data_IF_016550518515
#
_entry.id   IF_016550518515
#
_cell.length_a   1.000
_cell.length_b   1.000
_cell.length_c   1.000
_cell.angle_alpha   90.00
_cell.angle_beta   90.00
_cell.angle_gamma   90.00
#
_symmetry.space_group_name_H-M   'P 1'
#
loop_
_entity.id
_entity.type
_entity.pdbx_description
1 polymer ?
#
# COMPACT_ATOMS: atom_id res chain seq x y z
N UNK A 1 -46.86 -12.92 -30.11
CA UNK A 1 -45.82 -13.61 -29.66
C UNK A 1 -44.72 -13.38 -30.10
N UNK A 2 -43.65 -14.27 -28.94
CA UNK A 2 -42.22 -14.05 -29.99
C UNK A 2 -41.26 -13.16 -29.80
N UNK A 3 -41.26 -12.47 -28.44
CA UNK A 3 -40.08 -13.24 -27.65
C UNK A 3 -38.32 -12.32 -28.38
N UNK A 4 -37.85 -11.30 -27.49
CA UNK A 4 -36.84 -10.81 -27.22
C UNK A 4 -35.88 -12.17 -26.84
N UNK A 5 -34.53 -11.78 -27.25
CA UNK A 5 -32.99 -12.30 -26.64
C UNK A 5 -32.24 -12.19 -27.51
N UNK A 6 -30.83 -11.23 -26.89
CA UNK A 6 -30.93 -11.14 -25.77
C UNK A 6 -28.99 -11.85 -26.72
N UNK A 7 -27.88 -10.81 -26.91
CA UNK A 7 -27.09 -10.89 -26.85
C UNK A 7 -26.31 -11.09 -25.12
N UNK A 8 -25.47 -11.75 -24.88
CA UNK A 8 -24.81 -11.95 -23.91
C UNK A 8 -23.56 -12.79 -23.80
N UNK A 9 -22.61 -12.86 -24.58
CA UNK A 9 -21.02 -13.52 -24.36
C UNK A 9 -20.68 -13.22 -22.95
N UNK A 10 -20.42 -13.30 -21.63
CA UNK A 10 -19.64 -13.12 -21.00
C UNK A 10 -19.44 -15.12 -20.73
N UNK A 11 -18.04 -14.84 -21.18
CA UNK A 11 -17.08 -16.34 -19.94
C UNK A 11 -16.59 -15.75 -18.81
N UNK A 12 -17.53 -16.75 -18.09
CA UNK A 12 -17.23 -16.92 -17.15
C UNK A 12 -15.91 -17.32 -16.36
N UNK A 13 -15.08 -16.82 -16.59
CA UNK A 13 -13.43 -16.71 -15.58
C UNK A 13 -13.78 -17.82 -14.01
N UNK A 14 -13.78 -18.39 -13.88
CA UNK A 14 -13.93 -19.19 -12.35
C UNK A 14 -13.00 -18.30 -11.84
N UNK A 15 -12.91 -17.67 -10.77
CA UNK A 15 -12.22 -16.62 -9.80
C UNK A 15 -12.06 -18.02 -8.67
N UNK A 16 -11.15 -18.49 -8.24
CA UNK A 16 -10.59 -19.39 -7.64
C UNK A 16 -10.52 -18.63 -6.09
N UNK A 17 -11.43 -18.85 -5.26
CA UNK A 17 -11.15 -18.02 -3.88
C UNK A 17 -9.80 -18.56 -3.26
N UNK A 18 -8.86 -18.04 -3.34
CA UNK A 18 -8.09 -17.52 -2.83
C UNK A 18 -8.34 -17.53 -1.20
N UNK A 19 -7.50 -18.23 -0.69
CA UNK A 19 -7.82 -18.48 0.82
C UNK A 19 -7.08 -17.60 1.91
N UNK A 20 -7.78 -17.03 2.43
CA UNK A 20 -7.40 -16.24 3.88
C UNK A 20 -6.12 -16.23 4.52
N UNK A 21 -5.29 -16.61 3.92
CA UNK A 21 -3.74 -16.92 4.85
C UNK A 21 -3.08 -15.17 5.05
N UNK A 22 -2.24 -15.39 6.21
CA UNK A 22 -1.49 -14.16 6.00
C UNK A 22 -0.51 -14.03 4.82
N UNK A 23 -0.34 -13.10 4.30
CA UNK A 23 -0.02 -12.96 2.78
C UNK A 23 1.23 -11.69 3.74
N UNK A 24 2.49 -12.60 3.66
CA UNK A 24 3.60 -11.53 3.28
C UNK A 24 3.32 -10.77 2.13
N UNK A 25 2.69 -9.49 2.57
CA UNK A 25 2.65 -8.41 1.64
C UNK A 25 3.65 -8.07 0.76
N UNK A 26 4.79 -8.66 -0.34
CA UNK A 26 5.64 -8.73 -1.30
C UNK A 26 5.93 -6.75 -1.28
N UNK A 27 6.55 -5.85 -0.62
CA UNK A 27 6.62 -4.86 -0.76
C UNK A 27 7.77 -4.17 -1.53
N UNK A 28 8.02 -5.47 -2.11
CA UNK A 28 8.93 -5.28 -3.96
C UNK A 28 7.97 -5.23 -5.03
N UNK A 29 7.08 -5.89 -4.20
CA UNK A 29 5.98 -5.94 -5.71
C UNK A 29 5.46 -4.67 -6.44
N UNK A 30 5.86 -4.31 -7.66
CA UNK A 30 5.04 -3.48 -8.18
C UNK A 30 3.83 -2.91 -7.73
N UNK A 31 2.55 -3.73 -7.94
CA UNK A 31 1.70 -3.76 -7.57
C UNK A 31 1.16 -2.90 -5.88
N UNK A 32 2.03 -3.59 -5.42
CA UNK A 32 1.77 -3.11 -3.95
C UNK A 32 2.23 -1.34 -3.46
N UNK A 33 3.52 -1.11 -4.46
CA UNK A 33 3.94 0.03 -4.18
C UNK A 33 2.97 0.87 -5.28
N UNK A 34 1.91 0.60 -6.43
CA UNK A 34 0.81 1.28 -7.18
C UNK A 34 -0.31 1.72 -5.97
N UNK A 35 -0.76 0.30 -5.63
CA UNK A 35 -1.75 0.52 -4.50
C UNK A 35 -1.42 1.64 -3.55
N UNK A 36 -0.26 1.70 -2.81
CA UNK A 36 0.00 2.11 -1.80
C UNK A 36 0.02 3.55 -2.35
N UNK A 37 0.49 4.38 -3.23
CA UNK A 37 0.65 5.44 -4.15
C UNK A 37 -1.07 5.49 -4.34
N UNK A 38 -1.88 4.94 -4.68
CA UNK A 38 -3.56 5.31 -5.32
C UNK A 38 -4.48 5.31 -4.10
N UNK A 39 -3.78 4.93 -2.60
CA UNK A 39 -4.22 4.98 -1.57
C UNK A 39 -3.22 5.60 -0.44
N UNK A 40 -2.66 6.46 -1.05
CA UNK A 40 -1.77 6.80 -0.51
C UNK A 40 -2.48 8.13 0.66
N UNK A 41 -3.58 8.51 0.51
CA UNK A 41 -4.01 9.31 1.82
C UNK A 41 -4.35 8.99 2.96
N UNK A 42 -5.28 7.67 2.61
CA UNK A 42 -5.80 6.37 3.56
C UNK A 42 -4.06 6.06 4.32
N UNK A 43 -3.33 5.28 3.56
CA UNK A 43 -2.15 4.82 3.81
C UNK A 43 -1.31 6.14 5.06
N UNK A 44 -1.02 7.01 4.71
CA UNK A 44 -0.82 8.34 5.43
C UNK A 44 -1.51 8.36 6.94
N UNK A 45 -2.38 8.77 6.57
CA UNK A 45 -3.23 8.89 7.81
C UNK A 45 -3.58 7.54 8.62
N UNK A 46 -3.33 6.75 8.33
CA UNK A 46 -2.71 5.16 9.30
C UNK A 46 -1.80 4.88 9.93
N UNK A 47 -0.67 5.20 8.94
CA UNK A 47 0.81 5.24 9.19
C UNK A 47 0.71 6.60 10.10
N UNK A 48 0.66 7.91 10.11
CA UNK A 48 1.07 9.11 11.20
C UNK A 48 0.00 8.82 12.54
N UNK A 49 -0.81 8.16 12.30
CA UNK A 49 -1.53 7.62 13.58
C UNK A 49 -0.50 6.71 14.46
N UNK A 50 -0.03 5.78 13.68
CA UNK A 50 1.31 4.54 13.83
C UNK A 50 2.33 5.11 14.42
N UNK A 51 2.76 6.38 14.15
CA UNK A 51 4.04 6.87 13.94
C UNK A 51 4.60 7.10 15.76
N UNK A 52 3.86 7.76 16.67
CA UNK A 52 4.37 7.83 17.95
C UNK A 52 4.03 6.33 18.65
N UNK A 53 3.54 5.58 17.98
CA UNK A 53 3.64 3.98 18.63
C UNK A 53 4.92 2.95 17.98
N UNK A 54 5.02 3.54 16.56
CA UNK A 54 6.32 3.14 16.12
C UNK A 54 7.27 3.27 16.94
N UNK A 55 7.87 4.09 17.36
CA UNK A 55 8.74 4.81 18.29
C UNK A 55 8.84 3.98 19.64
N UNK A 56 7.92 3.42 19.49
CA UNK A 56 7.84 2.47 20.58
C UNK A 56 8.87 1.08 20.65
N UNK A 57 8.63 0.33 19.37
CA UNK A 57 8.67 -0.68 18.84
C UNK A 57 9.64 -1.07 17.59
N UNK A 58 10.30 0.25 16.78
CA UNK A 58 11.22 0.38 16.46
C UNK A 58 12.72 0.02 17.05
N UNK A 59 13.84 -0.07 16.69
CA UNK A 59 15.01 -0.01 16.77
C UNK A 59 15.13 1.37 16.76
N UNK A 60 16.49 1.66 17.65
CA UNK A 60 17.47 3.03 17.29
C UNK A 60 17.90 3.17 15.75
N UNK A 61 17.75 2.28 14.95
CA UNK A 61 18.85 2.32 13.50
C UNK A 61 17.14 2.56 12.98
N UNK A 62 15.89 1.73 13.13
CA UNK A 62 14.89 2.45 12.38
C UNK A 62 14.42 3.59 12.34
N UNK A 63 14.64 3.80 13.67
CA UNK A 63 14.11 4.80 13.81
C UNK A 63 14.96 6.23 13.44
N UNK A 64 16.10 6.14 13.33
CA UNK A 64 16.86 7.00 12.82
C UNK A 64 16.74 7.01 11.25
N UNK A 65 16.50 5.95 10.62
CA UNK A 65 16.22 5.75 9.27
C UNK A 65 14.52 6.52 8.60
N UNK A 66 13.65 5.79 9.91
CA UNK A 66 12.55 6.75 9.74
C UNK A 66 12.66 8.31 9.73
N UNK A 67 13.08 8.85 10.59
CA UNK A 67 13.19 10.60 11.47
C UNK A 67 13.79 10.82 9.99
N UNK A 68 14.68 10.67 9.37
CA UNK A 68 15.76 10.73 7.93
C UNK A 68 14.82 10.69 6.98
N UNK A 69 13.94 9.70 6.63
CA UNK A 69 12.82 9.91 5.71
C UNK A 69 11.65 10.69 5.50
N UNK A 70 11.29 10.87 7.29
CA UNK A 70 10.63 11.69 7.12
C UNK A 70 10.63 13.08 7.69
N UNK A 71 12.17 13.17 7.22
CA UNK A 71 12.95 14.81 6.92
C UNK A 71 12.59 15.51 8.70
N UNK A 72 12.75 14.81 9.48
CA UNK A 72 12.27 14.90 10.81
C UNK A 72 11.07 15.62 11.21
N UNK A 73 10.41 15.65 10.44
CA UNK A 73 8.84 16.29 10.53
C UNK A 73 8.30 15.10 11.32
N UNK A 74 7.80 14.22 11.31
CA UNK A 74 7.40 13.04 12.77
C UNK A 74 5.95 12.83 11.83
N UNK A 75 5.76 13.43 10.47
CA UNK A 75 4.32 12.59 9.98
C UNK A 75 5.01 12.55 8.54
N UNK A 76 4.42 11.48 7.50
CA UNK A 76 4.39 11.38 6.28
C UNK A 76 4.35 12.17 5.49
N UNK A 77 4.95 12.56 4.26
CA UNK A 77 4.96 13.31 3.01
C UNK A 77 2.89 13.56 2.55
N UNK A 78 2.77 14.57 1.87
CA UNK A 78 1.22 14.34 1.83
C UNK A 78 0.95 14.03 0.34
N UNK A 79 2.96 13.77 -0.10
CA UNK A 79 2.46 12.79 -1.82
C UNK A 79 3.53 11.72 -1.44
N UNK A 80 3.62 10.73 -1.61
CA UNK A 80 4.73 9.65 -1.66
C UNK A 80 5.37 9.76 -2.79
N UNK A 81 6.69 9.39 -2.21
CA UNK A 81 8.10 9.41 -3.68
C UNK A 81 8.51 8.02 -3.47
N UNK A 82 9.29 8.09 -4.75
CA UNK A 82 9.73 6.59 -5.07
C UNK A 82 10.55 6.98 -3.74
N UNK A 83 11.40 7.55 -3.13
CA UNK A 83 12.45 7.14 -2.37
C UNK A 83 12.28 6.88 -0.91
N UNK A 84 10.90 7.23 -0.94
CA UNK A 84 10.11 6.96 0.44
C UNK A 84 9.72 5.70 0.46
N UNK A 85 8.73 5.17 -0.59
CA UNK A 85 8.50 3.73 -0.89
C UNK A 85 9.12 2.84 -0.71
N UNK A 86 10.58 2.56 -1.59
CA UNK A 86 11.55 1.79 -1.30
C UNK A 86 12.59 1.72 -0.15
N UNK A 87 12.44 3.18 0.31
CA UNK A 87 13.28 3.01 2.07
C UNK A 87 12.26 2.67 3.11
N UNK A 88 10.92 2.66 2.82
CA UNK A 88 9.94 2.57 4.05
C UNK A 88 9.83 0.67 4.60
N UNK A 89 10.36 -0.37 4.05
CA UNK A 89 10.58 -1.49 4.63
C UNK A 89 11.82 -1.66 5.19
N UNK A 90 12.62 -1.11 4.64
CA UNK A 90 13.92 -0.61 5.65
C UNK A 90 13.94 0.19 7.19
N UNK A 91 12.98 0.69 7.01
CA UNK A 91 12.43 2.04 8.41
C UNK A 91 11.74 1.11 9.34
N UNK A 92 10.44 0.67 8.50
CA UNK A 92 9.45 0.01 9.22
C UNK A 92 9.56 -1.39 9.10
N UNK A 93 9.99 -2.46 9.59
CA UNK A 93 9.61 -3.90 9.36
C UNK A 93 8.45 -4.18 8.33
N UNK A 94 8.26 -5.22 7.52
CA UNK A 94 7.40 -5.20 6.79
C UNK A 94 5.93 -5.55 7.66
N UNK A 95 6.43 -6.58 8.59
CA UNK A 95 4.98 -7.01 9.95
C UNK A 95 4.58 -5.90 10.28
N UNK A 96 5.46 -4.75 10.63
CA UNK A 96 4.68 -3.94 11.20
C UNK A 96 3.76 -2.93 10.41
N UNK A 97 4.50 -2.94 8.62
CA UNK A 97 3.62 -1.94 7.56
C UNK A 97 2.16 -3.01 7.12
N UNK A 98 2.49 -4.08 7.43
CA UNK A 98 1.18 -4.88 7.08
C UNK A 98 0.06 -4.96 8.00
N UNK A 99 0.59 -4.57 9.42
CA UNK A 99 -0.26 -4.69 10.38
C UNK A 99 -0.72 -3.21 10.33
N UNK A 100 -0.41 -2.44 10.15
CA UNK A 100 -0.73 -0.99 9.94
C UNK A 100 -1.68 -0.38 8.89
N UNK A 101 -1.33 -1.05 7.43
CA UNK A 101 -1.82 -0.58 6.21
C UNK A 101 -1.69 -1.76 5.09
N UNK A 102 -1.47 -2.76 5.72
CA UNK A 102 -1.71 -3.86 4.42
C UNK A 102 -3.30 -4.43 4.67
N UNK A 103 -4.18 -3.97 5.23
CA UNK A 103 -5.33 -4.09 4.90
C UNK A 103 -5.90 -2.97 3.80
N UNK A 104 -5.41 -2.06 3.70
CA UNK A 104 -5.55 -1.12 2.59
C UNK A 104 -5.31 -1.32 1.33
N UNK A 105 -3.43 -2.03 1.39
CA UNK A 105 -2.86 -2.76 -0.01
C UNK A 105 -3.42 -3.99 -0.08
N UNK A 106 -4.22 -4.70 0.61
CA UNK A 106 -5.07 -6.04 0.58
C UNK A 106 -6.41 -5.86 -0.49
N UNK A 107 -6.95 -5.13 0.54
CA UNK A 107 -8.57 -4.44 -0.37
C UNK A 107 -8.29 -3.80 -1.77
N UNK A 108 -7.49 -3.16 -1.81
CA UNK A 108 -6.60 -2.18 -2.97
C UNK A 108 -6.57 -3.71 -4.45
N UNK A 109 -5.63 -4.76 -3.97
CA UNK A 109 -5.20 -5.49 -4.70
C UNK A 109 -6.19 -6.51 -4.96
N UNK A 110 -7.42 -6.79 -4.23
CA UNK A 110 -8.53 -7.87 -4.61
C UNK A 110 -9.09 -6.99 -5.50
N UNK A 111 -10.10 -5.86 -5.01
CA UNK A 111 -10.68 -5.26 -5.33
C UNK A 111 -10.30 -4.81 -7.28
N UNK A 112 -9.27 -4.85 -7.41
CA UNK A 112 -8.49 -4.27 -8.82
C UNK A 112 -8.94 -2.68 -8.67
N UNK A 113 -8.86 -1.80 -7.97
CA UNK A 113 -9.35 -0.27 -7.92
C UNK A 113 -8.88 0.57 -8.64
N UNK A 114 -8.00 0.51 -9.44
CA UNK A 114 -7.22 1.60 -9.88
C UNK A 114 -6.55 1.46 -11.28
N UNK A 115 -7.64 2.30 -12.37
CA UNK A 115 -7.34 2.31 -13.76
C UNK A 115 -6.25 2.64 -13.96
N UNK A 116 -5.25 3.96 -12.93
CA UNK A 116 -4.34 4.64 -13.19
C UNK A 116 -3.90 5.23 -12.08
N UNK A 117 -2.09 4.63 -11.89
CA UNK A 117 -1.56 4.89 -11.19
C UNK A 117 -1.17 6.68 -10.90
N UNK A 118 -1.37 6.97 -9.88
CA UNK A 118 -0.54 8.69 -10.19
C UNK A 118 0.86 8.56 -10.55
N UNK A 119 1.19 9.45 -11.17
CA UNK A 119 2.76 9.70 -11.38
C UNK A 119 3.58 10.46 -10.02
N UNK A 120 4.03 9.38 -9.09
CA UNK A 120 4.41 10.44 -8.19
C UNK A 120 5.89 10.81 -8.36
N UNK A 121 6.42 11.91 -7.60
CA UNK A 121 7.55 12.53 -7.97
C UNK A 121 8.41 11.59 -7.79
N UNK A 122 9.82 11.82 -8.77
CA UNK A 122 11.01 10.83 -8.22
C UNK A 122 11.73 11.70 -7.10
N UNK A 123 11.56 11.62 -6.08
CA UNK A 123 12.04 12.51 -5.17
C UNK A 123 13.64 12.65 -4.98
N UNK A 124 14.08 13.89 -5.57
CA UNK A 124 15.52 13.66 -5.09
C UNK A 124 15.90 14.29 -4.04
N UNK A 125 16.30 13.50 -3.14
CA UNK A 125 16.87 14.20 -2.15
C UNK A 125 16.30 15.34 -0.91
#
# INVERSE_FOLDING_TARGET
MGLLSSFASTAGAAFSIATSGSYEIDWKDPKVRDAVIVHWKEVKEKADAALPLAGLRLTKEQKAKLDELLKQKGVFPDEPTDYLLDNLPDAIPPASLNRIIGGVIDDCLKNHDHKEVPTISAGTE
#
